data_IF_852175631819
#
_entry.id   IF_852175631819
#
_cell.length_a   1.000
_cell.length_b   1.000
_cell.length_c   1.000
_cell.angle_alpha   90.00
_cell.angle_beta   90.00
_cell.angle_gamma   90.00
#
_symmetry.space_group_name_H-M   'P 1'
#
loop_
_entity.id
_entity.type
_entity.pdbx_description
1 polymer ?
#
# COMPACT_ATOMS: atom_id res chain seq x y z
N UNK A 1 6.13 -1.25 14.59
CA UNK A 1 5.96 -1.36 12.91
C UNK A 1 7.33 -2.05 12.54
N UNK A 2 7.22 -3.34 11.64
CA UNK A 2 7.88 -4.18 10.74
C UNK A 2 8.80 -3.00 9.92
N UNK A 3 10.34 -3.12 9.64
CA UNK A 3 10.94 -2.31 9.19
C UNK A 3 10.29 -1.66 7.57
N UNK A 4 10.16 -3.31 6.83
CA UNK A 4 9.61 -3.05 5.46
C UNK A 4 8.29 -1.98 5.66
N UNK A 5 7.40 -2.29 6.94
CA UNK A 5 6.23 -1.37 6.76
C UNK A 5 6.35 -0.08 6.82
N UNK A 6 7.13 0.31 7.52
CA UNK A 6 7.85 2.03 8.08
C UNK A 6 8.36 2.57 6.65
N UNK A 7 9.44 1.70 5.80
CA UNK A 7 9.98 1.76 4.40
C UNK A 7 8.68 2.27 3.48
N UNK A 8 7.82 0.73 3.68
CA UNK A 8 6.42 0.90 2.80
C UNK A 8 5.90 2.82 2.80
N UNK A 9 5.43 2.74 4.21
CA UNK A 9 4.69 3.70 4.85
C UNK A 9 5.47 5.20 3.74
N UNK A 10 6.58 5.22 4.23
CA UNK A 10 8.10 6.73 3.71
C UNK A 10 7.52 6.64 1.88
N UNK A 11 8.08 5.20 1.57
CA UNK A 11 7.35 5.63 0.05
C UNK A 11 6.60 5.73 -0.36
N UNK A 12 5.07 5.20 -0.18
CA UNK A 12 4.02 5.39 -0.44
C UNK A 12 3.35 7.04 -0.05
N UNK A 13 4.05 8.13 1.06
CA UNK A 13 4.02 9.19 1.15
C UNK A 13 4.85 9.78 0.38
N UNK A 14 6.28 10.03 -0.65
CA UNK A 14 6.61 10.36 -1.37
C UNK A 14 6.29 10.26 -2.79
N UNK A 15 5.96 9.19 -3.20
CA UNK A 15 5.27 8.65 -4.81
C UNK A 15 3.91 8.96 -4.84
N UNK A 16 3.24 8.31 -3.63
CA UNK A 16 1.81 7.85 -4.01
C UNK A 16 1.01 9.49 -4.16
N UNK A 17 1.30 10.03 -2.71
CA UNK A 17 0.63 11.09 -2.37
C UNK A 17 0.91 12.37 -2.71
N UNK A 18 -0.20 13.12 -3.13
CA UNK A 18 0.13 14.55 -3.33
C UNK A 18 -1.06 15.41 -2.66
N UNK A 19 -0.75 16.32 -1.96
CA UNK A 19 -1.85 17.43 -1.16
C UNK A 19 -1.96 18.70 -2.67
N UNK A 20 -3.34 19.05 -2.63
CA UNK A 20 -3.93 19.82 -3.66
C UNK A 20 -5.46 20.09 -3.94
N UNK A 21 -5.84 20.45 -4.51
CA UNK A 21 -7.27 20.52 -4.91
C UNK A 21 -7.68 19.25 -6.08
N UNK A 22 -8.05 18.53 -6.02
CA UNK A 22 -8.73 17.68 -6.83
C UNK A 22 -10.20 17.34 -6.82
N UNK A 23 -10.53 17.23 -8.28
CA UNK A 23 -12.07 16.71 -8.48
C UNK A 23 -11.97 15.09 -8.31
N UNK A 24 -13.02 15.06 -7.72
CA UNK A 24 -12.85 13.03 -7.20
C UNK A 24 -14.32 12.86 -8.55
N UNK A 25 -13.82 11.41 -9.02
CA UNK A 25 -15.06 11.29 -10.53
C UNK A 25 -16.23 11.29 -9.80
N UNK A 26 -16.35 11.01 -8.33
CA UNK A 26 -17.91 10.96 -7.81
C UNK A 26 -18.40 12.15 -8.11
N UNK A 27 -17.60 13.11 -8.33
CA UNK A 27 -18.12 14.49 -8.59
C UNK A 27 -17.91 15.38 -6.95
N UNK A 28 -17.00 14.80 -5.86
CA UNK A 28 -16.55 15.88 -4.61
C UNK A 28 -15.46 16.42 -5.00
N UNK A 29 -14.67 17.11 -4.04
CA UNK A 29 -13.22 17.56 -3.87
C UNK A 29 -12.79 16.85 -2.62
N UNK A 30 -11.46 17.18 -3.34
CA UNK A 30 -10.59 16.70 -2.10
C UNK A 30 -9.00 17.03 -2.21
N UNK A 31 -8.71 17.50 -0.73
CA UNK A 31 -7.39 18.26 -0.77
C UNK A 31 -6.14 17.18 -0.69
N UNK A 32 -6.10 16.01 -1.38
CA UNK A 32 -5.08 14.90 -1.63
C UNK A 32 -5.68 14.24 -2.66
N UNK A 33 -4.41 13.40 -3.71
CA UNK A 33 -4.76 12.97 -4.33
C UNK A 33 -3.55 11.47 -3.91
N UNK A 34 -4.18 10.27 -4.05
CA UNK A 34 -3.38 8.96 -4.08
C UNK A 34 -2.99 7.91 -5.00
N UNK A 35 -2.40 7.63 -5.56
CA UNK A 35 -2.31 6.45 -6.81
C UNK A 35 -1.16 5.40 -5.80
N UNK A 36 -1.65 4.37 -5.50
CA UNK A 36 -0.57 3.39 -5.17
C UNK A 36 0.14 2.89 -6.11
N UNK A 37 -0.09 2.65 -6.94
CA UNK A 37 0.57 2.09 -8.33
C UNK A 37 1.83 2.67 -8.83
N UNK A 38 1.69 4.06 -8.41
CA UNK A 38 3.26 4.67 -8.96
C UNK A 38 4.18 3.93 -7.09
N UNK A 39 3.90 3.38 -6.85
CA UNK A 39 4.97 2.81 -5.64
C UNK A 39 4.66 1.06 -5.73
N UNK A 40 3.54 1.07 -6.11
CA UNK A 40 2.99 -0.57 -6.12
C UNK A 40 3.77 -0.90 -7.26
N UNK A 41 4.18 0.09 -8.62
CA UNK A 41 5.25 -0.68 -9.74
C UNK A 41 6.35 -0.29 -9.39
N UNK A 42 6.39 0.39 -8.22
CA UNK A 42 8.48 0.46 -8.04
C UNK A 42 8.97 -0.85 -7.79
N UNK A 43 10.36 -1.20 -8.39
CA UNK A 43 10.73 -2.13 -8.43
C UNK A 43 11.26 -2.47 -6.67
N UNK A 44 11.53 -1.29 -5.29
CA UNK A 44 11.72 -1.60 -4.54
C UNK A 44 10.41 -1.27 -3.66
N UNK A 45 9.33 -0.80 -4.09
CA UNK A 45 7.68 -0.02 -3.41
C UNK A 45 7.30 -1.78 -3.92
N UNK A 46 7.31 -2.18 -4.90
CA UNK A 46 6.89 -3.89 -5.32
C UNK A 46 7.14 -5.13 -4.14
N UNK A 47 8.49 -5.16 -4.05
CA UNK A 47 9.03 -5.90 -2.93
C UNK A 47 8.50 -5.61 -1.85
N UNK A 48 8.58 -4.90 -1.08
CA UNK A 48 8.34 -3.84 0.19
C UNK A 48 6.63 -4.13 0.29
N UNK A 49 5.51 -3.93 -0.65
CA UNK A 49 4.49 -4.39 -0.65
C UNK A 49 4.22 -5.88 -0.43
N UNK A 50 4.97 -6.79 -1.21
CA UNK A 50 4.70 -8.19 -1.19
C UNK A 50 5.15 -8.99 0.57
N UNK A 51 6.05 -7.77 0.49
CA UNK A 51 6.97 -8.43 2.23
C UNK A 51 5.80 -8.02 3.12
N UNK A 52 5.33 -6.73 3.11
CA UNK A 52 4.38 -6.44 4.16
C UNK A 52 2.92 -6.86 4.09
N UNK A 53 2.66 -7.17 2.97
CA UNK A 53 1.19 -7.91 2.92
C UNK A 53 1.60 -9.77 3.43
N UNK A 54 2.43 -10.44 2.31
CA UNK A 54 2.52 -11.65 3.45
C UNK A 54 3.04 -11.66 4.78
N UNK A 55 3.68 -10.66 5.53
CA UNK A 55 3.78 -10.01 6.88
C UNK A 55 2.10 -10.73 7.24
N UNK A 56 1.44 -9.63 7.16
CA UNK A 56 -0.30 -9.49 7.28
C UNK A 56 -0.82 -10.65 7.47
N UNK A 57 -1.00 -11.28 6.44
CA UNK A 57 -1.48 -12.46 6.02
C UNK A 57 -1.15 -13.92 7.26
N UNK A 58 0.14 -13.77 7.20
CA UNK A 58 0.71 -14.84 8.01
C UNK A 58 0.35 -14.16 9.68
N UNK A 59 0.50 -13.08 9.74
CA UNK A 59 0.06 -12.93 11.47
C UNK A 59 -1.16 -12.82 11.81
N UNK A 60 -2.35 -12.83 10.77
CA UNK A 60 -3.49 -13.42 10.95
C UNK A 60 -4.11 -14.42 10.76
N UNK A 61 -3.13 -15.16 10.38
CA UNK A 61 -3.08 -17.09 10.51
C UNK A 61 -4.00 -17.64 9.03
N UNK A 62 -3.81 -16.64 8.42
CA UNK A 62 -4.91 -16.93 6.91
C UNK A 62 -4.14 -17.84 6.17
N UNK A 63 -5.04 -18.95 6.23
CA UNK A 63 -4.21 -20.46 5.57
C UNK A 63 -4.97 -20.34 3.59
N UNK A 64 -4.21 -19.06 3.03
CA UNK A 64 -4.42 -19.07 1.97
C UNK A 64 -3.86 -19.61 0.92
N UNK A 65 -4.12 -20.41 -0.43
CA UNK A 65 -3.57 -20.73 -1.41
C UNK A 65 -3.26 -20.35 -2.06
N UNK A 66 -4.24 -18.97 -2.36
CA UNK A 66 -3.78 -18.04 -3.85
C UNK A 66 -4.14 -15.91 -3.04
N UNK A 67 -3.74 -15.34 -3.37
CA UNK A 67 -4.24 -14.27 -3.20
C UNK A 67 -4.77 -13.39 -5.23
N UNK A 68 -5.76 -12.42 -4.92
CA UNK A 68 -6.35 -12.14 -6.14
C UNK A 68 -7.28 -10.54 -5.54
N UNK A 69 -7.59 -9.57 -6.93
CA UNK A 69 -8.32 -8.97 -6.67
C UNK A 69 -8.51 -8.00 -8.27
N UNK A 70 -9.14 -6.99 -7.74
CA UNK A 70 -10.39 -6.44 -9.29
C UNK A 70 -8.68 -5.86 -10.18
N UNK A 71 -8.81 -6.20 -11.58
CA UNK A 71 -7.50 -5.05 -12.26
C UNK A 71 -7.86 -3.60 -12.18
N UNK A 72 -7.30 -2.97 -12.33
CA UNK A 72 -5.76 -2.80 -12.28
C UNK A 72 -5.13 -2.65 -10.96
N UNK A 73 -5.69 -2.12 -10.41
CA UNK A 73 -5.36 -1.53 -8.69
C UNK A 73 -4.35 -2.93 -8.18
N UNK A 74 -4.97 -3.88 -8.11
CA UNK A 74 -4.67 -5.65 -7.43
C UNK A 74 -3.48 -5.94 -8.12
N UNK A 75 -3.50 -5.93 -9.55
CA UNK A 75 -2.52 -7.33 -10.35
C UNK A 75 -0.87 -6.88 -9.71
N UNK A 76 0.16 -5.63 -9.31
CA UNK A 76 0.65 -5.54 -8.62
C UNK A 76 1.06 -6.23 -7.42
N UNK A 77 -0.08 -5.94 -6.64
CA UNK A 77 0.00 -6.43 -4.94
C UNK A 77 0.09 -8.07 -5.54
N UNK A 78 -0.33 -8.38 -6.15
CA UNK A 78 -0.69 -9.97 -6.34
C UNK A 78 0.82 -10.69 -7.06
N UNK A 79 1.23 -10.24 -8.09
CA UNK A 79 2.28 -10.59 -8.76
C UNK A 79 3.46 -10.08 -7.35
N UNK A 80 3.52 -9.13 -6.46
CA UNK A 80 4.64 -8.79 -5.56
C UNK A 80 4.42 -9.82 -4.90
N UNK A 81 3.38 -10.41 -3.95
CA UNK A 81 2.84 -10.97 -3.21
C UNK A 81 3.52 -12.32 -3.34
N UNK A 82 2.83 -13.20 -4.68
CA UNK A 82 3.35 -14.36 -5.07
C UNK A 82 4.97 -14.38 -5.44
N UNK A 83 5.39 -13.39 -5.73
CA UNK A 83 7.23 -13.61 -6.01
C UNK A 83 7.66 -13.61 -4.92
N UNK A 84 7.24 -12.94 -3.98
CA UNK A 84 7.91 -12.95 -2.49
C UNK A 84 7.46 -14.28 -1.39
N UNK A 85 6.57 -14.60 -1.42
CA UNK A 85 6.04 -16.24 -0.99
C UNK A 85 6.07 -17.01 -1.60
N UNK A 86 7.08 -16.75 -2.69
CA UNK A 86 6.66 -18.29 -3.85
C UNK A 86 5.88 -19.42 -3.49
N UNK A 87 5.02 -19.21 -2.75
CA UNK A 87 3.77 -20.69 -2.12
C UNK A 87 2.25 -19.85 -2.60
N UNK A 88 1.89 -18.63 -2.33
CA UNK A 88 0.72 -18.23 -3.05
C UNK A 88 0.44 -18.03 -4.51
N UNK A 89 -0.24 -18.29 -4.66
CA UNK A 89 -0.79 -18.02 -6.65
C UNK A 89 -1.18 -17.39 -6.76
N UNK A 90 -1.27 -16.66 -7.91
CA UNK A 90 -1.91 -14.78 -8.13
C UNK A 90 -3.12 -15.32 -9.09
N UNK A 91 -4.86 -14.84 -8.52
CA UNK A 91 -5.53 -14.47 -9.53
C UNK A 91 -5.88 -13.21 -9.69
N UNK A 92 -6.32 -12.74 -11.06
CA UNK A 92 -6.89 -11.49 -11.45
C UNK A 92 -8.62 -11.41 -11.10
N UNK A 93 -9.20 -10.62 -11.13
CA UNK A 93 -10.83 -10.16 -11.02
C UNK A 93 -11.05 -9.01 -12.25
N UNK A 94 -11.57 -9.62 -13.49
CA UNK A 94 -11.56 -8.59 -14.86
C UNK A 94 -13.01 -7.83 -14.03
N UNK A 95 -13.09 -6.15 -14.43
CA UNK A 95 -14.24 -5.42 -14.47
C UNK A 95 -15.51 -5.92 -15.17
N UNK A 96 -15.56 -6.46 -16.18
CA UNK A 96 -16.62 -7.23 -17.02
C UNK A 96 -15.82 -8.64 -17.51
N UNK A 97 -17.05 -9.37 -18.10
CA UNK A 97 -17.04 -10.45 -18.17
C UNK A 97 -16.26 -10.92 -19.72
N UNK A 98 -15.55 -12.42 -20.08
CA UNK A 98 -14.86 -12.24 -21.57
C UNK A 98 -16.24 -12.04 -22.71
N UNK A 99 -16.55 -11.31 -23.22
CA UNK A 99 -17.32 -11.04 -24.47
C UNK A 99 -17.27 -12.60 -25.80
N UNK A 100 -16.14 -13.05 -25.56
CA UNK A 100 -15.71 -13.87 -26.12
C UNK A 100 -15.28 -15.16 -25.36
N UNK A 101 -15.32 -16.37 -25.26
CA UNK A 101 -14.73 -17.79 -24.81
C UNK A 101 -15.51 -17.94 -23.07
N UNK A 102 -15.12 -18.00 -22.40
CA UNK A 102 -15.76 -19.36 -21.42
C UNK A 102 -16.39 -18.35 -20.48
N UNK A 103 -16.81 -16.57 -20.48
CA UNK A 103 -17.61 -15.93 -19.78
C UNK A 103 -16.76 -15.63 -18.08
N UNK A 104 -15.58 -16.42 -17.88
CA UNK A 104 -15.32 -15.95 -16.81
C UNK A 104 -14.42 -14.77 -16.06
N UNK A 105 -14.89 -14.36 -15.11
CA UNK A 105 -14.15 -13.25 -14.67
C UNK A 105 -12.83 -13.62 -14.23
N UNK A 106 -12.37 -14.43 -13.96
CA UNK A 106 -10.96 -14.88 -13.08
C UNK A 106 -10.19 -15.43 -14.05
N UNK A 107 -9.15 -14.90 -13.58
CA UNK A 107 -7.72 -15.30 -14.58
C UNK A 107 -7.09 -15.50 -13.62
N UNK A 108 -5.78 -16.28 -14.25
CA UNK A 108 -4.89 -17.07 -12.97
C UNK A 108 -4.93 -18.02 -12.19
N UNK A 109 -5.14 -18.25 -11.16
CA UNK A 109 -5.69 -19.34 -10.34
C UNK A 109 -6.60 -20.09 -10.00
N UNK A 110 -7.40 -21.29 -10.38
CA UNK A 110 -8.09 -21.72 -10.84
C UNK A 110 -8.98 -22.36 -10.18
N UNK A 111 -8.74 -22.72 -8.84
CA UNK A 111 -9.17 -24.33 -7.45
C UNK A 111 -9.84 -24.04 -7.46
N UNK A 112 -11.00 -24.21 -7.78
CA UNK A 112 -12.41 -24.42 -6.67
C UNK A 112 -12.84 -24.79 -5.52
N UNK A 113 -13.03 -24.31 -4.26
CA UNK A 113 -12.85 -24.80 -2.92
C UNK A 113 -11.30 -23.95 -2.27
N UNK A 114 -10.43 -23.66 -3.01
CA UNK A 114 -9.36 -23.31 -2.37
C UNK A 114 -9.53 -21.72 -1.67
N UNK A 115 -8.55 -22.17 -0.34
CA UNK A 115 -9.01 -20.58 0.24
C UNK A 115 -8.08 -19.21 -0.60
N UNK A 116 -8.65 -17.71 -0.14
CA UNK A 116 -8.26 -16.99 -1.04
C UNK A 116 -8.46 -15.83 -0.03
N UNK A 117 -7.22 -15.04 -0.48
CA UNK A 117 -7.07 -13.43 -0.19
C UNK A 117 -7.60 -12.51 -0.73
N UNK A 118 -8.34 -11.50 -0.43
CA UNK A 118 -8.89 -10.51 -1.86
C UNK A 118 -7.97 -9.37 -1.22
N UNK A 119 -7.38 -8.68 -2.49
CA UNK A 119 -6.54 -7.77 -2.27
C UNK A 119 -7.42 -6.51 -3.10
N UNK A 120 -6.80 -5.10 -2.59
CA UNK A 120 -7.44 -3.64 -3.17
C UNK A 120 -6.34 -2.80 -3.27
N UNK A 121 -5.57 -2.08 -3.92
CA UNK A 121 -5.02 -0.47 -3.80
C UNK A 121 -5.43 0.30 -2.92
N UNK A 122 -6.78 1.13 -3.44
CA UNK A 122 -6.93 2.03 -2.49
C UNK A 122 -8.56 1.24 -2.35
N UNK A 123 -8.94 1.31 -0.61
CA UNK A 123 -10.25 1.49 -0.38
C UNK A 123 -10.39 2.81 -0.02
N UNK A 124 -12.07 3.31 -0.88
CA UNK A 124 -12.31 4.38 -1.38
C UNK A 124 -13.86 4.35 -0.56
N UNK A 125 -14.22 3.51 -1.55
CA UNK A 125 -16.32 3.48 -1.44
C UNK A 125 -16.37 1.62 -0.99
N UNK A 126 -15.19 0.96 -1.16
CA UNK A 126 -15.19 -0.12 -1.26
C UNK A 126 -15.87 -0.87 -2.64
N UNK A 127 -16.08 -0.55 -3.35
CA UNK A 127 -17.17 -1.15 -4.69
C UNK A 127 -15.84 -2.08 -5.10
N UNK A 128 -14.86 -1.62 -5.49
CA UNK A 128 -13.88 -2.40 -6.39
C UNK A 128 -13.41 -3.71 -5.30
N UNK A 129 -13.14 -4.07 -4.53
CA UNK A 129 -13.08 -5.05 -3.34
C UNK A 129 -14.03 -5.62 -3.05
N UNK A 130 -15.06 -4.86 -2.84
CA UNK A 130 -16.75 -5.71 -2.74
C UNK A 130 -17.01 -6.54 -4.40
N UNK A 131 -16.74 -5.94 -5.62
CA UNK A 131 -16.92 -6.82 -6.83
C UNK A 131 -15.90 -8.23 -6.69
N UNK A 132 -14.67 -7.59 -6.28
CA UNK A 132 -13.60 -8.85 -6.52
C UNK A 132 -14.07 -9.64 -5.51
N UNK A 133 -14.17 -9.55 -4.35
CA UNK A 133 -14.87 -10.24 -3.23
C UNK A 133 -16.27 -11.24 -3.86
N UNK A 134 -17.19 -10.58 -4.06
CA UNK A 134 -18.51 -11.55 -5.31
C UNK A 134 -17.89 -12.52 -6.32
N UNK A 135 -16.93 -11.87 -7.18
CA UNK A 135 -16.68 -12.64 -8.33
C UNK A 135 -15.59 -14.05 -7.85
N UNK A 136 -14.96 -13.87 -6.54
CA UNK A 136 -14.31 -14.57 -5.87
C UNK A 136 -15.20 -16.14 -5.58
N UNK A 137 -16.11 -15.81 -5.08
CA UNK A 137 -17.20 -16.32 -4.35
C UNK A 137 -18.08 -17.21 -5.61
N UNK A 138 -18.47 -16.09 -6.42
CA UNK A 138 -19.61 -17.02 -7.87
C UNK A 138 -18.82 -17.97 -8.47
N UNK A 139 -17.32 -17.92 -8.33
CA UNK A 139 -16.36 -18.92 -8.89
C UNK A 139 -16.07 -19.92 -8.04
N UNK A 140 -16.51 -20.18 -6.63
CA UNK A 140 -16.24 -20.92 -5.85
C UNK A 140 -15.06 -20.99 -5.25
N UNK A 141 -14.21 -20.29 -4.87
CA UNK A 141 -13.40 -19.40 -4.06
C UNK A 141 -14.05 -19.62 -2.35
N UNK A 142 -13.21 -20.24 -1.27
CA UNK A 142 -13.26 -20.10 0.22
C UNK A 142 -12.67 -18.61 0.41
N UNK A 143 -13.54 -17.74 0.81
CA UNK A 143 -12.31 -15.91 1.38
C UNK A 143 -11.88 -16.77 2.64
N UNK A 144 -10.92 -16.10 2.70
CA UNK A 144 -10.46 -16.12 4.29
C UNK A 144 -10.16 -14.61 4.67
N UNK A 145 -9.96 -13.89 3.93
CA UNK A 145 -9.73 -12.50 4.32
C UNK A 145 -9.62 -11.68 3.29
N UNK A 146 -9.51 -10.77 3.25
CA UNK A 146 -9.60 -9.22 2.64
C UNK A 146 -8.97 -7.75 2.94
N UNK A 147 -7.83 -7.18 2.58
CA UNK A 147 -7.39 -6.31 2.47
C UNK A 147 -7.32 -5.67 1.25
N UNK A 148 -6.64 -3.98 1.71
CA UNK A 148 -5.96 -2.87 0.83
C UNK A 148 -4.87 -2.04 1.18
N UNK A 149 -4.07 -1.98 0.38
CA UNK A 149 -3.00 -1.41 0.78
C UNK A 149 -3.11 -0.16 1.54
N UNK A 150 -4.04 0.85 0.82
CA UNK A 150 -4.74 2.10 1.48
C UNK A 150 -6.00 2.17 1.57
N UNK A 151 -6.65 2.46 3.20
CA UNK A 151 -7.73 3.10 2.98
C UNK A 151 -8.07 4.30 3.27
N UNK A 152 -9.28 5.48 2.38
CA UNK A 152 -9.49 6.49 2.67
C UNK A 152 -10.68 6.43 3.86
N UNK A 153 -10.61 6.75 4.68
CA UNK A 153 -11.50 6.67 6.39
C UNK A 153 -12.86 7.77 6.13
N UNK A 154 -12.12 8.31 5.28
CA UNK A 154 -13.05 9.47 5.51
C UNK A 154 -14.65 9.44 3.83
N UNK A 155 -14.04 8.75 3.31
CA UNK A 155 -15.13 7.99 2.13
C UNK A 155 -16.40 6.60 2.92
N UNK A 156 -15.68 6.13 4.29
CA UNK A 156 -16.33 5.50 5.36
C UNK A 156 -17.20 4.25 4.02
N UNK A 157 -15.87 3.48 2.99
CA UNK A 157 -16.41 2.13 2.57
C UNK A 157 -16.23 1.21 3.12
N UNK A 158 -15.63 0.87 4.44
CA UNK A 158 -15.16 0.08 5.52
C UNK A 158 -16.03 -1.00 5.78
N UNK A 159 -17.22 -0.25 6.41
CA UNK A 159 -18.50 -1.21 6.83
C UNK A 159 -19.13 -1.75 5.78
N UNK A 160 -19.05 -1.01 4.33
CA UNK A 160 -19.82 -2.34 3.20
C UNK A 160 -18.48 -3.59 2.89
N UNK A 161 -17.29 -2.70 2.99
CA UNK A 161 -16.32 -3.89 2.47
C UNK A 161 -16.58 -5.31 3.68
N UNK A 162 -17.09 -4.65 5.07
CA UNK A 162 -16.58 -6.03 5.88
C UNK A 162 -17.96 -6.60 5.75
N UNK A 163 -19.48 -6.02 5.60
CA UNK A 163 -20.50 -6.58 5.59
C UNK A 163 -20.19 -7.54 4.08
N UNK A 164 -19.44 -7.08 3.07
CA UNK A 164 -19.44 -8.29 2.34
C UNK A 164 -18.13 -9.12 2.24
N UNK A 165 -17.13 -8.86 3.43
CA UNK A 165 -16.37 -9.86 3.37
C UNK A 165 -17.12 -11.10 4.20
N UNK A 166 -17.93 -10.69 5.12
CA UNK A 166 -18.32 -12.17 6.39
C UNK A 166 -18.38 -13.52 5.58
N UNK A 167 -17.86 -14.29 6.16
CA UNK A 167 -17.18 -14.39 7.73
C UNK A 167 -15.93 -14.21 7.50
N UNK A 168 -15.17 -13.88 6.53
CA UNK A 168 -13.79 -13.34 6.51
C UNK A 168 -13.90 -11.65 7.70
N UNK A 169 -12.42 -10.89 7.28
CA UNK A 169 -12.10 -10.23 8.02
C UNK A 169 -11.82 -8.91 6.81
N UNK A 170 -11.85 -7.76 6.73
CA UNK A 170 -11.59 -6.97 6.29
C UNK A 170 -10.37 -6.17 6.87
N UNK A 171 -9.17 -5.61 6.30
CA UNK A 171 -7.74 -5.17 6.95
C UNK A 171 -7.55 -4.21 6.07
N UNK A 172 -7.09 -2.77 6.39
CA UNK A 172 -6.58 -1.87 6.04
C UNK A 172 -4.56 -2.17 6.30
N UNK A 173 -4.15 -1.98 5.53
CA UNK A 173 -2.08 -1.97 5.89
C UNK A 173 -1.85 -1.03 6.33
N UNK A 174 -2.64 0.85 5.60
CA UNK A 174 -2.66 1.62 5.96
C UNK A 174 -3.52 2.71 6.12
N UNK A 175 -3.93 3.79 6.71
CA UNK A 175 -4.47 4.57 6.55
C UNK A 175 -3.88 5.74 5.49
N UNK A 176 -4.98 6.42 4.92
CA UNK A 176 -4.61 7.81 4.29
C UNK A 176 -4.09 9.10 4.95
N UNK A 177 -4.91 9.04 6.36
CA UNK A 177 -4.42 9.61 7.77
C UNK A 177 -2.94 9.30 7.78
N UNK A 178 -2.64 8.41 8.05
CA UNK A 178 -1.10 7.51 8.00
C UNK A 178 -0.29 8.05 7.16
N UNK A 179 -0.10 8.08 5.77
CA UNK A 179 0.15 8.65 4.69
C UNK A 179 0.47 9.40 4.31
N UNK A 180 -0.57 10.51 4.53
CA UNK A 180 -0.79 12.16 4.96
C UNK A 180 0.38 12.45 5.42
N UNK A 181 0.36 12.34 7.16
CA UNK A 181 1.41 12.37 7.98
C UNK A 181 2.77 12.34 8.10
N UNK A 182 3.26 11.37 7.70
CA UNK A 182 4.14 10.80 6.71
C UNK A 182 4.63 11.71 5.92
N UNK A 183 3.98 12.37 4.74
CA UNK A 183 3.92 13.13 3.60
C UNK A 183 4.34 14.02 4.30
N UNK A 184 3.62 15.05 5.38
CA UNK A 184 4.22 16.45 5.88
C UNK A 184 4.99 16.15 6.80
N UNK A 185 5.66 14.93 6.91
CA UNK A 185 7.19 15.01 7.83
C UNK A 185 8.01 15.51 7.24
N UNK A 186 7.66 14.41 5.51
CA UNK A 186 8.91 14.50 4.40
C UNK A 186 8.91 15.62 3.52
N UNK A 187 7.74 16.20 3.67
CA UNK A 187 7.91 17.76 3.14
C UNK A 187 8.08 19.05 3.86
N UNK A 188 7.81 19.00 5.21
CA UNK A 188 8.18 19.98 5.84
C UNK A 188 9.84 20.34 6.44
N UNK A 189 10.18 21.45 5.60
CA UNK A 189 11.59 21.70 5.20
C UNK A 189 11.32 22.83 6.84
N UNK A 190 10.43 22.86 7.33
CA UNK A 190 10.84 24.05 8.40
C UNK A 190 11.15 23.31 9.93
N UNK A 191 11.34 22.18 9.68
CA UNK A 191 11.96 21.18 10.98
C UNK A 191 13.04 21.69 11.35
N UNK A 192 13.65 22.73 12.64
CA UNK A 192 15.27 22.83 12.54
C UNK A 192 15.61 21.74 12.51
N UNK A 193 16.94 21.84 11.92
CA UNK A 193 17.51 20.79 11.68
C UNK A 193 18.47 21.31 13.27
N UNK A 194 17.76 19.95 13.78
CA UNK A 194 18.43 20.09 15.30
C UNK A 194 19.90 19.51 14.75
N UNK A 195 20.83 20.08 14.59
CA UNK A 195 22.19 20.11 14.43
C UNK A 195 22.56 19.71 16.30
N UNK A 196 22.65 18.18 16.34
CA UNK A 196 23.00 17.65 17.56
C UNK A 196 24.70 18.68 18.16
N UNK A 197 24.39 20.18 18.69
CA UNK A 197 25.70 20.50 18.88
C UNK A 197 26.42 19.91 19.98
N UNK A 198 27.39 19.48 19.24
CA UNK A 198 28.23 18.22 19.87
C UNK A 198 29.72 18.29 19.23
N UNK A 199 29.60 19.48 18.34
CA UNK A 199 31.24 19.15 17.36
C UNK A 199 31.43 20.66 17.47
N UNK A 200 32.53 20.55 17.99
CA UNK A 200 33.22 22.18 17.68
C UNK A 200 34.22 22.05 16.48
N UNK A 201 34.93 23.07 15.60
CA UNK A 201 35.17 23.29 14.59
C UNK A 201 37.02 23.33 15.32
N UNK A 202 37.32 22.10 14.44
CA UNK A 202 39.10 21.53 15.12
C UNK A 202 40.21 22.79 14.73
N UNK A 203 40.00 23.87 14.20
CA UNK A 203 40.55 24.86 14.04
C UNK A 203 40.42 26.42 14.89
N UNK A 204 38.84 26.97 14.88
CA UNK A 204 38.65 27.93 16.03
C UNK A 204 37.39 27.74 16.83
N UNK A 205 37.26 26.45 17.26
CA UNK A 205 36.59 25.92 18.66
C UNK A 205 34.40 26.39 18.28
N UNK A 206 34.46 26.92 17.28
CA UNK A 206 33.19 27.51 17.13
C UNK A 206 32.19 26.28 16.55
N UNK A 207 30.73 26.35 16.82
CA UNK A 207 30.24 25.26 16.13
C UNK A 207 30.19 25.22 14.51
N UNK A 208 30.96 23.41 15.03
CA UNK A 208 30.50 23.09 13.40
C UNK A 208 29.53 22.20 12.88
N UNK A 209 29.06 22.31 11.48
CA UNK A 209 28.65 21.44 10.52
C UNK A 209 28.52 20.09 10.66
N UNK A 210 27.79 19.38 11.14
CA UNK A 210 28.13 17.85 11.64
C UNK A 210 28.17 16.57 9.86
N UNK A 211 27.70 17.23 8.98
CA UNK A 211 27.59 16.58 7.94
C UNK A 211 29.16 16.49 6.82
N UNK A 212 30.27 16.99 7.72
CA UNK A 212 31.81 17.19 6.60
C UNK A 212 32.65 16.23 7.39
N UNK A 213 33.28 15.50 6.19
CA UNK A 213 34.33 14.71 6.76
C UNK A 213 35.77 15.09 7.42
N UNK A 214 35.60 16.38 7.92
CA UNK A 214 35.88 17.08 9.04
C UNK A 214 35.56 18.24 10.20
N UNK A 215 35.40 17.76 10.91
CA UNK A 215 33.80 18.65 11.79
C UNK A 215 34.58 20.16 11.76
N UNK A 216 34.20 20.80 10.76
CA UNK A 216 34.82 22.05 10.59
C UNK A 216 34.05 23.53 10.36
N UNK A 217 33.91 24.15 10.36
CA UNK A 217 32.58 25.53 10.38
C UNK A 217 32.75 25.59 9.07
N UNK A 218 31.54 27.30 8.78
CA UNK A 218 31.67 27.31 6.94
C UNK A 218 32.99 28.44 6.91
N UNK A 219 33.41 28.53 7.64
CA UNK A 219 34.77 29.48 7.20
C UNK A 219 35.90 28.86 6.58
N UNK A 220 35.93 27.25 7.47
CA UNK A 220 36.73 26.33 6.90
C UNK A 220 36.50 25.34 6.65
N UNK A 221 35.83 25.65 5.22
CA UNK A 221 35.32 24.15 4.34
C UNK A 221 36.08 24.59 3.43
N UNK A 222 36.94 23.44 3.05
CA UNK A 222 37.84 22.97 1.81
C UNK A 222 37.05 21.88 1.21
#
# INVERSE_FOLDING_TARGET
MSSSRQALLSLLAHKSFKLGEFKLSSGGRSDYYIDCRTTTLDAKGARLTGEVFAEEIRQRGWKAKAIGGLTLGADPIVAAVSVVTGELNGFLVRKAEKQHGTGQRIEGFHEKGASVVIVDDVCTTGASTIQAIEAAREFGFNMVGAMCLVEREEAKGRPAVEKAAVPASFVSIFTASEVRAEHILQTDDTQPVIFAVAATCEICGNPAVTNVPRNRCAAHRV
#
